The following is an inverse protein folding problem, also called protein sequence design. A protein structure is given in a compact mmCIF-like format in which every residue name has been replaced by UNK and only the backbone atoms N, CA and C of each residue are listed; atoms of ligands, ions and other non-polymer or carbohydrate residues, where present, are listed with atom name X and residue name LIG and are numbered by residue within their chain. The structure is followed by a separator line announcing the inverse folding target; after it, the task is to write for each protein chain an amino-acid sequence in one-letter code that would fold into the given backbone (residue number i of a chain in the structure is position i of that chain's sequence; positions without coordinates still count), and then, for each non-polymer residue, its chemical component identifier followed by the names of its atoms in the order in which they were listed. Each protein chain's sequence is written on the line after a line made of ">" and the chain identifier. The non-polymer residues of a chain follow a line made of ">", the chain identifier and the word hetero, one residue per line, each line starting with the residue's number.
data_IF_572842946772
#
_entry.id   IF_572842946772
#
_cell.length_a   1.000
_cell.length_b   1.000
_cell.length_c   1.000
_cell.angle_alpha   90.00
_cell.angle_beta   90.00
_cell.angle_gamma   90.00
#
_symmetry.space_group_name_H-M   'P 1'
#
loop_
_entity.id
_entity.type
_entity.pdbx_description
1 polymer ?
#
# COMPACT_ATOMS: atom_id res chain seq x y z
N UNK A 1 -10.41 -8.96 23.82
CA UNK A 1 -11.73 -8.36 22.15
C UNK A 1 -10.33 -7.79 21.10
N UNK A 2 -10.27 -8.55 20.45
CA UNK A 2 -9.13 -9.29 19.65
C UNK A 2 -9.38 -8.37 18.17
N UNK A 3 -10.19 -6.96 17.87
CA UNK A 3 -10.74 -6.49 16.69
C UNK A 3 -9.30 -5.90 16.17
N UNK A 4 -9.53 -6.47 14.57
CA UNK A 4 -8.21 -5.99 13.68
C UNK A 4 -8.82 -4.26 13.70
N UNK A 5 -7.90 -3.52 13.31
CA UNK A 5 -8.40 -2.28 12.96
C UNK A 5 -7.42 -1.46 11.59
N UNK A 6 -8.15 -1.02 11.04
CA UNK A 6 -7.44 -0.68 9.64
C UNK A 6 -7.90 0.56 10.06
N UNK A 7 -6.71 1.18 9.73
CA UNK A 7 -6.82 2.91 9.59
C UNK A 7 -5.93 3.26 8.28
N UNK A 8 -7.38 4.23 7.44
CA UNK A 8 -6.56 4.93 5.88
C UNK A 8 -6.16 6.14 6.86
N UNK A 9 -4.57 6.73 6.48
CA UNK A 9 -4.38 8.17 6.22
C UNK A 9 -4.22 8.86 5.21
N UNK A 10 -5.60 10.19 5.06
CA UNK A 10 -5.51 10.67 3.75
C UNK A 10 -4.86 11.83 3.89
N UNK A 11 -3.67 12.15 3.38
CA UNK A 11 -2.68 13.32 3.24
C UNK A 11 -2.87 13.91 1.62
N UNK A 12 -3.05 15.48 1.85
CA UNK A 12 -2.53 16.24 0.88
C UNK A 12 -1.37 16.90 0.89
N UNK A 13 -0.25 16.98 0.00
CA UNK A 13 1.05 17.52 0.56
C UNK A 13 1.12 18.89 0.06
N UNK A 14 1.74 19.65 0.54
CA UNK A 14 2.16 21.10 -0.02
C UNK A 14 3.13 21.13 -1.31
N UNK A 15 2.84 21.18 -2.63
CA UNK A 15 3.43 21.36 -3.57
C UNK A 15 4.70 21.22 -3.57
N UNK A 16 5.67 20.60 -4.12
CA UNK A 16 6.93 20.12 -4.10
C UNK A 16 7.18 19.99 -2.93
N UNK A 17 7.05 19.37 -2.29
CA UNK A 17 7.48 18.31 -1.06
C UNK A 17 7.02 16.90 -1.02
N UNK A 18 6.10 16.62 -2.10
CA UNK A 18 5.88 15.26 -2.40
C UNK A 18 6.82 13.93 -2.24
N UNK A 19 7.77 13.90 -2.28
CA UNK A 19 9.31 13.26 -2.73
C UNK A 19 9.79 13.32 -1.18
N UNK A 20 9.84 14.21 -0.27
CA UNK A 20 10.57 14.30 0.63
C UNK A 20 8.96 13.41 1.81
N UNK A 21 8.24 13.82 1.73
CA UNK A 21 6.47 13.00 2.28
C UNK A 21 6.82 11.62 2.04
N UNK A 22 6.84 11.24 0.78
CA UNK A 22 7.27 10.01 -0.16
C UNK A 22 8.23 8.72 1.18
N UNK A 23 9.58 9.59 1.04
CA UNK A 23 10.85 8.96 1.74
C UNK A 23 10.10 8.99 3.10
N UNK A 24 10.02 10.10 3.89
CA UNK A 24 9.60 9.85 5.57
C UNK A 24 9.01 8.56 5.89
N UNK A 25 7.58 8.60 4.75
CA UNK A 25 6.62 7.92 4.74
C UNK A 25 7.25 6.14 4.84
N UNK A 26 7.96 5.93 3.54
CA UNK A 26 8.73 5.02 3.20
C UNK A 26 9.39 4.82 4.54
N UNK A 27 9.83 5.33 5.35
CA UNK A 27 11.04 4.83 6.28
C UNK A 27 10.00 4.26 7.71
N UNK A 28 9.23 4.99 7.66
CA UNK A 28 7.66 4.61 8.39
C UNK A 28 7.13 3.33 8.43
N UNK A 29 7.40 3.08 7.74
CA UNK A 29 5.97 1.92 6.79
C UNK A 29 7.02 0.49 6.91
N UNK A 30 8.46 1.04 6.19
CA UNK A 30 9.68 0.32 6.52
C UNK A 30 10.18 -0.34 8.32
N UNK A 31 9.85 0.53 9.39
CA UNK A 31 9.74 0.58 10.30
C UNK A 31 8.24 -0.38 10.99
N UNK A 32 7.35 0.02 10.94
CA UNK A 32 6.17 -0.59 11.25
C UNK A 32 5.74 -1.81 10.79
N UNK A 33 5.97 -2.10 9.62
CA UNK A 33 5.49 -3.99 9.62
C UNK A 33 6.78 -4.90 9.82
N UNK A 34 7.89 -4.56 10.81
CA UNK A 34 8.30 -4.77 11.57
C UNK A 34 7.93 -5.17 13.28
N UNK A 35 6.63 -4.33 13.36
CA UNK A 35 6.29 -4.30 14.62
C UNK A 35 5.22 -5.52 14.66
N UNK A 36 5.37 -6.35 15.76
CA UNK A 36 4.77 -8.03 15.94
C UNK A 36 3.25 -8.21 15.89
N UNK A 37 2.69 -6.70 15.72
CA UNK A 37 0.99 -6.59 15.52
C UNK A 37 0.56 -6.05 14.37
N UNK A 38 1.57 -5.68 13.37
CA UNK A 38 1.52 -4.81 12.31
C UNK A 38 1.17 -5.90 11.12
N UNK A 39 -0.31 -6.02 10.23
CA UNK A 39 -0.32 -6.95 9.21
C UNK A 39 0.31 -6.36 7.89
N UNK A 40 -0.04 -5.00 7.84
CA UNK A 40 0.28 -4.59 6.89
C UNK A 40 0.35 -2.62 6.88
N UNK A 41 1.54 -1.99 6.19
CA UNK A 41 1.59 -0.87 6.21
C UNK A 41 1.82 -0.21 5.09
N UNK A 42 0.74 -0.01 4.07
CA UNK A 42 1.05 0.52 2.93
C UNK A 42 1.29 2.25 2.47
N UNK A 43 1.89 2.65 1.51
CA UNK A 43 2.07 3.68 1.26
C UNK A 43 1.52 3.82 -0.21
N UNK A 44 0.62 4.96 -0.62
CA UNK A 44 0.17 5.26 -1.56
C UNK A 44 -0.30 6.16 -2.13
N UNK A 45 0.36 6.45 -3.43
CA UNK A 45 0.06 8.21 -4.13
C UNK A 45 -1.27 7.80 -4.83
N UNK A 46 -1.78 8.98 -4.64
CA UNK A 46 -3.31 8.97 -5.67
C UNK A 46 -2.99 9.00 -7.60
N UNK A 47 -2.99 8.15 -8.26
CA UNK A 47 -2.83 8.25 -9.35
C UNK A 47 -3.71 9.93 -10.52
N UNK A 48 -4.66 10.57 -9.70
CA UNK A 48 -4.96 11.49 -10.44
C UNK A 48 -4.18 13.09 -9.76
N UNK A 49 -3.55 12.78 -8.64
CA UNK A 49 -2.64 13.64 -8.08
C UNK A 49 -2.05 13.70 -7.21
N UNK A 50 -0.22 13.86 -7.59
CA UNK A 50 0.55 13.33 -7.10
C UNK A 50 1.26 13.99 -6.04
N UNK A 51 0.16 15.08 -4.84
CA UNK A 51 0.42 15.56 -4.48
C UNK A 51 -0.32 14.85 -2.97
N UNK A 52 -1.58 14.05 -3.36
CA UNK A 52 -2.11 13.03 -2.28
C UNK A 52 -1.75 11.84 -2.30
N UNK A 53 -1.24 11.11 -0.75
CA UNK A 53 -1.60 9.80 -0.11
C UNK A 53 -2.09 9.55 0.47
N UNK A 54 -2.54 8.07 0.06
CA UNK A 54 -3.24 7.23 1.18
C UNK A 54 -2.16 6.46 2.45
N UNK A 55 -2.26 6.24 3.35
CA UNK A 55 -1.31 5.23 4.28
C UNK A 55 -2.18 4.57 4.75
N UNK A 56 -2.45 3.28 4.30
CA UNK A 56 -3.17 2.05 5.37
C UNK A 56 -2.19 1.55 5.96
N UNK A 57 -2.74 1.41 7.49
CA UNK A 57 -2.31 1.00 8.49
C UNK A 57 -2.89 -0.32 9.11
N UNK A 58 -2.73 -1.39 9.07
CA UNK A 58 -3.54 -2.66 9.65
C UNK A 58 -3.11 -2.84 10.48
N UNK A 59 -3.18 -3.30 11.70
CA UNK A 59 -3.06 -3.60 13.08
C UNK A 59 -3.98 -4.89 13.57
N UNK A 60 -3.15 -5.92 14.03
CA UNK A 60 -4.20 -7.09 14.21
C UNK A 60 -4.78 -6.60 15.79
N UNK A 61 -4.80 -5.58 16.40
CA UNK A 61 -5.31 -5.01 17.40
C UNK A 61 -5.68 -3.78 17.78
N UNK A 62 -6.43 -3.08 18.85
CA UNK A 62 -6.62 -1.43 19.00
C UNK A 62 -5.48 -1.10 20.14
N UNK A 63 -4.49 -1.93 20.37
CA UNK A 63 -3.39 -1.66 21.31
C UNK A 63 -2.37 -1.64 20.42
N UNK A 64 -2.27 -1.97 19.54
CA UNK A 64 -1.04 -2.45 17.96
C UNK A 64 -1.23 -0.59 17.70
N UNK A 65 -2.26 -0.15 17.25
CA UNK A 65 -2.44 1.19 16.81
C UNK A 65 -2.08 2.31 17.93
N UNK A 66 -2.32 2.06 18.88
CA UNK A 66 -1.94 2.95 20.27
C UNK A 66 -0.48 2.80 20.25
N UNK A 67 0.53 1.50 20.40
CA UNK A 67 1.87 1.20 20.59
C UNK A 67 2.78 1.77 18.96
N UNK A 68 1.84 1.57 17.96
CA UNK A 68 2.54 2.78 16.90
C UNK A 68 2.99 3.27 17.10
N UNK A 69 1.93 4.21 17.74
CA UNK A 69 2.04 6.13 17.91
C UNK A 69 3.39 6.46 18.97
N UNK A 70 3.37 5.53 20.11
CA UNK A 70 4.55 5.66 20.74
C UNK A 70 5.85 5.23 20.76
N UNK A 71 6.06 4.29 19.35
CA UNK A 71 7.42 4.07 18.68
C UNK A 71 8.11 5.51 18.19
N UNK A 72 9.38 5.81 18.03
CA UNK A 72 10.36 6.30 17.55
C UNK A 72 10.15 6.34 16.40
N UNK A 73 10.04 5.59 15.44
CA UNK A 73 9.79 6.11 13.92
C UNK A 73 8.31 6.60 13.51
N UNK A 74 7.48 6.42 14.36
CA UNK A 74 6.18 7.22 14.00
C UNK A 74 6.51 9.15 14.93
N UNK A 75 7.41 8.48 15.93
CA UNK A 75 7.44 9.97 16.11
C UNK A 75 8.25 10.92 15.47
N UNK A 76 9.46 10.48 14.74
CA UNK A 76 10.10 10.78 13.82
C UNK A 76 9.51 11.07 12.33
N UNK A 77 8.93 10.36 11.81
CA UNK A 77 8.30 10.66 11.00
C UNK A 77 6.96 11.73 11.01
N UNK A 78 6.10 11.79 12.14
CA UNK A 78 5.57 12.60 12.55
C UNK A 78 5.85 14.57 12.66
N UNK A 79 7.40 14.43 12.78
CA UNK A 79 8.21 15.54 13.10
C UNK A 79 8.30 15.58 11.34
N UNK A 80 9.33 15.20 10.52
CA UNK A 80 9.88 15.08 9.31
C UNK A 80 8.91 15.46 8.24
N UNK A 81 7.12 14.78 8.43
CA UNK A 81 6.40 15.48 7.71
C UNK A 81 5.77 16.45 8.10
N UNK A 82 5.64 17.21 9.12
CA UNK A 82 5.10 18.49 9.76
C UNK A 82 4.81 19.45 8.60
N UNK A 83 5.67 19.96 7.97
CA UNK A 83 5.55 21.23 7.03
C UNK A 83 5.40 20.53 5.81
N UNK A 84 5.13 19.11 5.87
CA UNK A 84 4.38 18.80 3.92
C UNK A 84 2.94 18.89 4.05
N UNK A 85 2.33 19.01 4.95
CA UNK A 85 1.35 19.26 5.27
C UNK A 85 0.38 20.28 4.45
N UNK A 86 -0.30 20.29 3.24
CA UNK A 86 -0.83 21.34 2.69
C UNK A 86 -2.47 21.82 3.56
N UNK A 87 -2.95 20.22 4.27
CA UNK A 87 -4.39 20.45 5.19
C UNK A 87 -3.77 19.36 6.15
N UNK A 88 -4.56 19.34 7.31
CA UNK A 88 -4.50 18.62 8.35
C UNK A 88 -4.92 16.95 7.85
N UNK A 89 -4.19 15.90 8.05
CA UNK A 89 -4.61 14.71 7.65
C UNK A 89 -5.93 13.81 8.45
N UNK A 90 -6.56 13.68 7.61
CA UNK A 90 -7.51 12.70 7.57
C UNK A 90 -7.47 11.13 7.83
N UNK A 91 -8.02 10.61 8.87
CA UNK A 91 -7.68 9.28 9.89
C UNK A 91 -9.21 8.88 9.62
N UNK A 92 -9.81 7.75 9.01
CA UNK A 92 -10.42 6.48 8.47
C UNK A 92 -10.57 5.40 9.35
N UNK A 93 -11.23 4.81 10.13
CA UNK A 93 -10.69 3.72 11.22
C UNK A 93 -12.28 2.93 10.43
N UNK A 94 -11.78 1.71 10.73
CA UNK A 94 -12.39 0.43 10.29
C UNK A 94 -12.28 -0.93 10.75
N UNK A 95 -13.22 -1.69 10.96
CA UNK A 95 -13.03 -3.17 10.76
C UNK A 95 -13.10 -3.61 9.78
N UNK A 96 -11.78 -5.05 9.72
CA UNK A 96 -12.24 -5.58 8.41
C UNK A 96 -13.26 -6.60 8.37
N UNK A 97 -14.59 -5.98 7.69
CA UNK A 97 -15.54 -7.53 7.22
C UNK A 97 -15.11 -8.61 6.48
N UNK A 98 -14.17 -8.19 6.07
CA UNK A 98 -13.60 -9.20 4.76
C UNK A 98 -12.06 -8.42 3.93
N UNK A 99 -10.79 -8.82 3.95
CA UNK A 99 -10.86 -10.29 4.25
C UNK A 99 -10.22 -10.46 6.14
N UNK A 100 -10.90 -11.59 6.48
CA UNK A 100 -10.79 -12.02 8.33
C UNK A 100 -9.08 -12.02 8.10
N UNK A 101 -8.60 -12.09 9.26
CA UNK A 101 -7.66 -12.35 10.25
C UNK A 101 -6.78 -13.18 9.58
N UNK A 102 -5.73 -12.85 9.14
CA UNK A 102 -4.80 -13.93 8.76
C UNK A 102 -4.76 -13.77 7.39
N UNK A 103 -5.69 -13.23 6.42
CA UNK A 103 -5.64 -13.35 5.36
C UNK A 103 -4.57 -12.32 4.70
N UNK A 104 -4.59 -11.22 5.78
CA UNK A 104 -3.63 -9.71 5.46
C UNK A 104 -2.17 -10.28 5.49
N UNK A 105 -1.71 -11.49 5.95
CA UNK A 105 -0.41 -12.11 6.20
C UNK A 105 -0.13 -11.92 4.97
N UNK A 106 1.31 -12.04 4.42
CA UNK A 106 2.43 -11.49 4.81
C UNK A 106 2.68 -9.92 4.43
N UNK A 107 3.18 -8.94 5.43
CA UNK A 107 4.10 -7.85 5.26
C UNK A 107 5.18 -8.23 5.01
N UNK A 108 6.10 -7.40 4.33
CA UNK A 108 7.19 -7.85 4.02
C UNK A 108 8.07 -8.45 4.90
N UNK A 109 7.81 -8.35 5.82
CA UNK A 109 8.61 -9.12 7.14
C UNK A 109 8.72 -10.64 7.02
N UNK A 110 7.47 -11.23 6.92
CA UNK A 110 7.02 -12.69 6.95
C UNK A 110 7.78 -13.11 5.34
N UNK A 111 7.44 -12.21 4.29
CA UNK A 111 8.30 -12.51 2.85
C UNK A 111 10.05 -12.63 3.52
N UNK A 112 10.57 -11.57 4.31
CA UNK A 112 12.02 -11.38 4.05
C UNK A 112 12.37 -12.97 5.38
N UNK A 113 11.47 -13.03 6.17
CA UNK A 113 11.82 -14.83 7.34
C UNK A 113 11.96 -15.53 6.13
N UNK A 114 10.95 -15.86 5.38
CA UNK A 114 11.08 -17.15 4.30
C UNK A 114 12.13 -16.66 3.19
N UNK A 115 12.34 -15.25 2.78
CA UNK A 115 13.49 -15.13 1.75
C UNK A 115 14.95 -15.06 2.26
N UNK A 116 15.33 -15.68 3.70
CA UNK A 116 16.56 -16.33 3.80
C UNK A 116 17.37 -16.64 2.78
N UNK A 117 16.51 -17.20 1.67
CA UNK A 117 16.87 -18.37 0.74
C UNK A 117 16.90 -17.47 -0.86
N UNK A 118 16.63 -16.19 -0.97
CA UNK A 118 16.89 -15.73 -2.57
C UNK A 118 16.84 -14.15 -1.98
N UNK A 119 18.26 -13.55 -2.29
CA UNK A 119 18.19 -12.12 -2.64
C UNK A 119 17.30 -11.47 -3.78
N UNK A 120 16.36 -10.60 -3.10
CA UNK A 120 16.19 -9.46 -4.39
C UNK A 120 16.78 -8.63 -5.37
N UNK A 121 16.90 -9.15 -6.46
CA UNK A 121 17.52 -8.17 -7.37
C UNK A 121 16.96 -6.56 -7.39
N UNK A 122 18.08 -5.69 -7.11
CA UNK A 122 17.33 -3.98 -6.97
C UNK A 122 16.81 -3.47 -7.85
N UNK A 123 15.25 -3.19 -7.68
CA UNK A 123 14.88 -1.89 -8.02
C UNK A 123 15.32 -1.54 -9.50
N UNK A 124 14.88 -2.04 -10.84
CA UNK A 124 14.88 -1.17 -12.01
C UNK A 124 13.92 -0.57 -12.39
N UNK A 125 12.77 -0.10 -11.74
CA UNK A 125 11.78 0.96 -12.07
C UNK A 125 12.04 2.14 -11.78
N UNK A 126 13.06 2.66 -11.96
CA UNK A 126 13.50 3.71 -12.10
C UNK A 126 14.67 3.94 -13.82
N UNK A 127 13.78 4.09 -14.57
CA UNK A 127 14.67 4.02 -16.22
C UNK A 127 12.95 4.82 -16.92
N UNK A 128 13.58 6.32 -16.80
CA UNK A 128 12.72 6.53 -18.10
C UNK A 128 12.90 5.78 -19.42
N UNK A 129 12.00 5.34 -20.09
CA UNK A 129 11.42 4.92 -21.20
C UNK A 129 12.00 6.41 -22.21
N UNK A 130 13.54 6.20 -22.94
CA UNK A 130 13.62 6.87 -24.28
C UNK A 130 12.30 6.43 -25.26
N UNK A 131 12.20 7.39 -25.96
CA UNK A 131 10.48 7.01 -27.18
C UNK A 131 12.03 7.33 -27.96
N UNK A 132 12.15 6.30 -28.70
CA UNK A 132 13.15 6.23 -30.21
C UNK A 132 12.46 5.22 -30.98
N UNK A 133 11.44 5.68 -31.74
CA UNK A 133 10.67 4.95 -32.96
C UNK A 133 11.75 4.73 -34.13
N UNK A 134 11.51 3.51 -34.09
CA UNK A 134 11.96 3.23 -35.71
C UNK A 134 10.59 1.99 -35.93
N UNK A 135 11.17 1.49 -37.30
CA UNK A 135 9.65 -0.02 -37.54
C UNK A 135 10.80 -1.42 -37.70
N UNK A 136 10.12 -2.16 -37.60
CA UNK A 136 9.62 -3.22 -39.27
C UNK A 136 8.80 -4.52 -37.99
N UNK A 137 7.82 -4.96 -39.52
CA UNK A 137 7.02 -5.48 -39.94
C UNK A 137 6.69 -7.21 -39.32
N UNK A 138 6.14 -7.62 -38.88
CA UNK A 138 5.08 -9.02 -39.33
C UNK A 138 6.15 -10.17 -38.69
N UNK A 139 5.66 -11.58 -38.64
CA UNK A 139 4.17 -11.66 -38.80
C UNK A 139 4.08 -12.86 -37.87
N UNK A 140 2.73 -13.47 -37.68
CA UNK A 140 2.01 -14.95 -37.20
C UNK A 140 1.80 -15.14 -36.12
N UNK A 141 0.69 -14.60 -35.50
CA UNK A 141 -0.02 -15.76 -35.31
C UNK A 141 0.17 -16.63 -34.07
N UNK A 142 -0.30 -16.58 -32.13
CA UNK A 142 -0.68 -17.32 -31.78
C UNK A 142 -2.10 -16.97 -30.58
N UNK A 143 -3.18 -17.91 -31.37
CA UNK A 143 -4.24 -17.64 -30.82
C UNK A 143 -4.58 -17.59 -28.93
N UNK A 144 -5.40 -16.83 -28.30
CA UNK A 144 -5.93 -17.37 -26.78
C UNK A 144 -4.99 -17.18 -25.91
N UNK A 145 -5.44 -15.52 -25.68
CA UNK A 145 -5.69 -15.42 -23.88
C UNK A 145 -6.92 -15.24 -23.80
N UNK A 146 -7.46 -16.12 -22.93
CA UNK A 146 -8.55 -16.13 -22.26
C UNK A 146 -8.46 -15.59 -21.10
N UNK A 147 -9.08 -14.28 -21.03
CA UNK A 147 -9.29 -13.23 -19.96
C UNK A 147 -10.39 -13.20 -19.17
N UNK A 148 -9.68 -14.20 -18.06
CA UNK A 148 -10.25 -14.36 -16.66
C UNK A 148 -9.78 -13.04 -16.31
N UNK A 149 -11.84 -11.87 -16.08
CA UNK A 149 -11.58 -10.97 -15.25
C UNK A 149 -12.60 -11.45 -14.16
N UNK A 150 -11.91 -10.85 -12.46
CA UNK A 150 -12.38 -10.94 -11.26
C UNK A 150 -13.77 -10.42 -11.00
N UNK A 151 -14.64 -9.36 -12.19
CA UNK A 151 -16.34 -9.04 -11.91
C UNK A 151 -16.89 -9.56 -12.99
N UNK A 152 -16.39 -11.20 -13.25
CA UNK A 152 -18.14 -11.80 -14.17
C UNK A 152 -18.82 -11.76 -13.03
N UNK A 153 -19.96 -10.98 -12.95
CA UNK A 153 -21.30 -11.22 -11.78
C UNK A 153 -22.02 -12.54 -12.08
N UNK A 154 -21.89 -12.86 -10.64
CA UNK A 154 -22.95 -14.03 -10.25
C UNK A 154 -23.93 -13.27 -10.86
N UNK A 155 -24.86 -13.63 -12.27
CA UNK A 155 -26.36 -13.89 -12.39
C UNK A 155 -27.14 -14.45 -10.63
N UNK A 156 -27.28 -13.90 -9.97
CA UNK A 156 -28.60 -13.75 -8.88
C UNK A 156 -29.83 -14.10 -9.70
N UNK A 157 -30.67 -15.55 -10.12
CA UNK A 157 -31.18 -15.33 -10.50
C UNK A 157 -32.46 -15.53 -9.41
N UNK A 158 -33.50 -14.43 -9.05
CA UNK A 158 -34.36 -14.63 -8.26
C UNK A 158 -35.73 -14.52 -8.94
N UNK A 159 -36.59 -15.36 -8.74
CA UNK A 159 -37.86 -15.73 -9.16
C UNK A 159 -38.49 -14.35 -8.87
N UNK A 160 -39.16 -14.17 -9.59
CA UNK A 160 -41.04 -14.83 -10.05
C UNK A 160 -41.92 -13.87 -10.73
N UNK A 161 -43.16 -14.34 -11.24
CA UNK A 161 -44.33 -14.67 -10.57
C UNK A 161 -45.26 -15.37 -11.03
#
# INVERSE_FOLDING_TARGET
>A
MDQMRVTTVDVACVPGTEAAFAAASIANARSSVEEEDNARFDVLQDVGDDAKFVLVEIYDSPEGVAAHKETAHYARWRDDVADAMAVPRRAGKYVPVYPWRGLWGSGAAARRKASARSTPEEASFLKPRRDDGASDENEDEVRSISHWSPYDRVRVVNADP
#
